data_IF_044217186138
#
_entry.id   IF_044217186138
#
_cell.length_a   1.000
_cell.length_b   1.000
_cell.length_c   1.000
_cell.angle_alpha   90.00
_cell.angle_beta   90.00
_cell.angle_gamma   90.00
#
_symmetry.space_group_name_H-M   'P 1'
#
loop_
_entity.id
_entity.type
_entity.pdbx_description
1 polymer ?
#
# COMPACT_ATOMS: atom_id res chain seq x y z
N UNK A 1 1.61 -16.49 20.36
CA UNK A 1 1.26 -17.17 19.40
C UNK A 1 2.36 -17.63 19.31
N UNK A 2 2.90 -19.10 18.76
CA UNK A 2 4.10 -19.44 18.12
C UNK A 2 4.17 -19.11 17.11
N UNK A 3 5.74 -18.40 16.77
CA UNK A 3 6.18 -17.92 15.82
C UNK A 3 6.30 -18.94 14.56
N UNK A 4 5.71 -18.18 13.56
CA UNK A 4 5.36 -19.15 12.00
C UNK A 4 6.20 -18.83 11.29
N UNK A 5 7.60 -20.15 11.32
CA UNK A 5 8.75 -20.37 10.36
C UNK A 5 8.70 -20.51 9.08
N UNK A 6 8.76 -20.21 7.81
CA UNK A 6 9.03 -20.62 6.31
C UNK A 6 10.24 -20.83 5.86
N UNK A 7 10.63 -21.57 5.47
CA UNK A 7 12.25 -21.76 4.70
C UNK A 7 12.00 -21.46 2.84
N UNK A 8 13.11 -20.37 2.69
CA UNK A 8 13.41 -19.60 1.16
C UNK A 8 13.55 -21.49 0.23
N UNK A 9 12.41 -22.09 -0.22
CA UNK A 9 13.16 -22.99 -1.45
C UNK A 9 13.41 -22.21 -2.79
N UNK A 10 12.90 -21.20 -3.40
CA UNK A 10 13.44 -20.76 -4.13
C UNK A 10 13.11 -19.11 -4.54
N UNK A 11 13.94 -18.19 -5.10
CA UNK A 11 13.94 -16.80 -5.60
C UNK A 11 13.94 -16.54 -6.95
N UNK A 12 12.79 -16.56 -7.63
CA UNK A 12 13.08 -15.79 -9.23
C UNK A 12 12.37 -13.99 -9.33
N UNK A 13 13.56 -13.48 -9.61
CA UNK A 13 13.10 -12.05 -9.22
C UNK A 13 12.96 -11.51 -8.18
N UNK A 14 11.33 -11.21 -8.47
CA UNK A 14 10.73 -10.68 -7.40
C UNK A 14 9.44 -11.67 -6.45
N UNK A 15 9.99 -13.22 -7.16
CA UNK A 15 8.67 -13.66 -6.74
C UNK A 15 9.64 -14.88 -5.67
N UNK A 16 9.10 -14.95 -4.03
CA UNK A 16 9.90 -15.92 -3.19
C UNK A 16 9.12 -16.95 -3.20
N UNK A 17 9.20 -18.18 -3.16
CA UNK A 17 8.64 -19.71 -2.81
C UNK A 17 9.23 -20.12 -1.44
N UNK A 18 8.30 -20.11 -0.20
CA UNK A 18 8.90 -20.29 0.76
C UNK A 18 7.92 -21.65 1.47
N UNK A 19 8.32 -22.47 2.00
CA UNK A 19 8.21 -24.20 2.27
C UNK A 19 7.74 -23.35 4.05
N UNK A 20 6.21 -23.54 4.71
CA UNK A 20 6.01 -23.96 5.97
C UNK A 20 5.19 -25.53 6.00
N UNK A 21 5.26 -25.48 7.40
CA UNK A 21 4.57 -26.59 7.87
C UNK A 21 3.15 -26.56 7.30
N UNK A 22 2.57 -27.84 7.32
CA UNK A 22 1.02 -28.22 6.72
C UNK A 22 0.23 -27.97 7.42
N UNK A 23 0.36 -27.83 8.78
CA UNK A 23 -0.51 -27.50 9.93
C UNK A 23 -0.51 -25.91 9.55
N UNK A 24 0.64 -24.92 9.27
CA UNK A 24 0.65 -23.68 9.57
C UNK A 24 0.73 -22.83 8.16
N UNK A 25 -0.08 -23.25 6.88
CA UNK A 25 0.51 -22.26 6.19
C UNK A 25 -0.53 -20.86 6.03
N UNK A 26 0.54 -19.73 5.92
CA UNK A 26 0.06 -18.36 6.25
C UNK A 26 -1.11 -18.14 4.84
N UNK A 27 -2.33 -17.40 5.42
CA UNK A 27 -2.81 -17.05 4.75
C UNK A 27 -2.61 -16.18 3.21
N UNK A 28 -3.49 -16.23 2.67
CA UNK A 28 -3.29 -15.33 1.05
C UNK A 28 -3.09 -13.76 1.90
N UNK A 29 -2.47 -12.72 1.12
CA UNK A 29 -1.81 -11.78 1.66
C UNK A 29 -1.05 -11.26 3.17
N UNK A 30 -0.67 -12.41 3.95
CA UNK A 30 -0.26 -11.88 5.22
C UNK A 30 1.14 -11.38 4.44
N UNK A 31 1.85 -11.02 5.29
CA UNK A 31 2.96 -10.52 5.26
C UNK A 31 4.47 -11.94 5.90
N UNK A 32 5.08 -11.95 4.97
CA UNK A 32 6.24 -12.10 5.68
C UNK A 32 7.54 -11.34 5.61
N UNK A 33 7.84 -11.65 6.84
CA UNK A 33 9.60 -10.72 7.40
C UNK A 33 10.51 -12.21 6.99
N UNK A 34 11.41 -11.60 6.21
CA UNK A 34 12.72 -12.36 6.00
C UNK A 34 13.84 -10.88 6.41
N UNK A 35 14.13 -12.06 7.75
CA UNK A 35 15.93 -11.21 8.51
C UNK A 35 17.29 -12.06 8.35
N UNK A 36 17.97 -11.23 8.08
CA UNK A 36 19.85 -11.47 7.82
C UNK A 36 20.26 -10.43 8.36
N UNK A 37 20.71 -10.55 9.84
CA UNK A 37 21.78 -9.51 10.00
C UNK A 37 23.07 -9.01 9.85
N UNK A 38 23.65 -10.23 9.39
CA UNK A 38 24.65 -10.51 9.16
C UNK A 38 25.09 -9.77 7.74
N UNK A 39 23.88 -10.46 6.62
CA UNK A 39 24.08 -9.31 5.37
C UNK A 39 23.09 -8.21 5.06
N UNK A 40 22.53 -7.72 6.54
CA UNK A 40 21.60 -6.40 6.45
C UNK A 40 20.53 -6.59 5.48
N UNK A 41 19.79 -7.95 5.72
CA UNK A 41 18.57 -7.79 5.27
C UNK A 41 17.65 -7.67 5.70
N UNK A 42 16.51 -6.52 5.51
CA UNK A 42 14.90 -6.69 6.15
C UNK A 42 14.06 -6.59 5.07
N UNK A 43 13.37 -7.90 4.96
CA UNK A 43 12.93 -7.55 3.61
C UNK A 43 10.87 -8.20 4.14
N UNK A 44 10.22 -7.25 3.30
CA UNK A 44 8.81 -7.61 3.67
C UNK A 44 8.34 -8.29 2.29
N UNK A 45 7.93 -9.40 2.44
CA UNK A 45 7.10 -10.24 1.47
C UNK A 45 5.88 -10.29 1.66
N UNK A 46 4.88 -10.61 0.28
CA UNK A 46 3.22 -10.56 0.65
C UNK A 46 3.04 -11.64 0.12
N UNK A 47 1.92 -12.78 1.19
CA UNK A 47 1.64 -14.00 -0.06
C UNK A 47 0.55 -14.03 -1.13
N UNK A 48 1.41 -14.11 -2.34
CA UNK A 48 -0.15 -14.24 -3.50
C UNK A 48 -0.47 -15.06 -3.89
N UNK A 49 0.13 -16.46 -3.58
CA UNK A 49 -0.36 -18.10 -4.01
C UNK A 49 0.14 -19.08 -3.62
N UNK A 50 -0.92 -20.09 -3.08
CA UNK A 50 -0.39 -21.55 -2.87
C UNK A 50 -0.22 -22.10 -3.86
N UNK A 51 0.73 -22.79 -3.80
CA UNK A 51 1.45 -23.23 -4.97
C UNK A 51 1.29 -24.93 -4.63
N UNK A 52 1.09 -25.26 -3.27
CA UNK A 52 0.81 -26.85 -3.04
C UNK A 52 2.24 -27.43 -2.38
N UNK A 53 2.36 -28.88 -2.40
CA UNK A 53 3.02 -29.36 -1.46
C UNK A 53 3.73 -28.18 0.27
N UNK A 54 2.43 -27.62 0.73
CA UNK A 54 3.27 -26.54 1.55
C UNK A 54 3.85 -25.25 1.78
N UNK A 55 4.22 -25.05 0.03
CA UNK A 55 4.70 -23.88 -0.75
C UNK A 55 3.88 -22.97 -1.27
N UNK A 56 4.37 -21.79 -0.25
CA UNK A 56 3.76 -20.25 -0.26
C UNK A 56 4.37 -19.33 -1.60
N UNK A 57 3.82 -18.70 -2.39
CA UNK A 57 4.59 -17.92 -3.17
C UNK A 57 4.36 -16.55 -3.08
N UNK A 58 5.52 -15.55 -2.30
CA UNK A 58 5.58 -14.17 -2.36
C UNK A 58 5.91 -13.09 -3.36
N UNK A 59 5.73 -12.23 -3.20
CA UNK A 59 6.22 -11.07 -4.16
C UNK A 59 6.93 -10.03 -2.82
N UNK A 60 8.05 -9.89 -3.07
CA UNK A 60 8.98 -8.98 -2.46
C UNK A 60 8.46 -7.30 -2.77
N UNK A 61 8.46 -7.02 -1.97
CA UNK A 61 8.46 -5.13 -1.60
C UNK A 61 9.52 -4.40 -1.90
N UNK A 62 11.12 -4.98 -1.62
CA UNK A 62 11.99 -4.42 -2.09
C UNK A 62 12.77 -5.76 -2.45
N UNK A 63 14.30 -5.02 -3.25
CA UNK A 63 14.88 -5.91 -3.87
C UNK A 63 15.31 -7.35 -2.81
N UNK A 64 14.87 -8.64 -3.80
CA UNK A 64 16.01 -9.92 -3.55
C UNK A 64 16.55 -10.04 -3.28
N UNK A 65 18.23 -9.53 -3.74
CA UNK A 65 19.47 -9.84 -3.71
C UNK A 65 20.19 -9.97 -2.33
N UNK A 66 20.93 -11.10 -2.22
CA UNK A 66 21.63 -11.77 -0.94
C UNK A 66 20.60 -12.68 -0.55
N UNK A 67 19.46 -12.63 -0.85
CA UNK A 67 18.64 -14.26 -0.19
C UNK A 67 19.32 -15.61 -0.78
N UNK A 68 18.78 -16.62 -0.26
CA UNK A 68 19.59 -17.82 -0.35
C UNK A 68 18.56 -18.30 0.07
N UNK A 69 18.81 -20.13 -0.29
CA UNK A 69 17.94 -21.01 0.12
C UNK A 69 17.54 -21.73 1.47
N UNK A 70 16.93 -21.44 2.30
CA UNK A 70 17.11 -22.40 3.46
C UNK A 70 16.75 -21.49 4.64
N UNK A 71 17.10 -19.97 4.12
CA UNK A 71 16.94 -18.66 4.94
C UNK A 71 15.27 -18.65 5.35
N UNK A 72 14.65 -18.21 6.53
CA UNK A 72 13.97 -18.41 7.02
C UNK A 72 12.87 -17.11 7.27
N UNK A 73 11.47 -17.37 6.77
CA UNK A 73 10.66 -15.74 6.61
C UNK A 73 9.66 -15.93 7.99
N UNK A 74 9.19 -15.02 8.80
CA UNK A 74 8.61 -15.07 9.53
C UNK A 74 6.74 -14.65 9.31
N UNK A 75 6.16 -15.64 9.32
CA UNK A 75 4.83 -15.11 9.04
C UNK A 75 4.34 -14.36 10.35
N UNK A 76 3.80 -12.72 9.48
CA UNK A 76 3.41 -12.22 10.25
C UNK A 76 1.86 -12.05 11.40
N UNK A 77 1.13 -13.67 10.65
CA UNK A 77 -0.15 -13.72 10.99
C UNK A 77 -1.00 -12.26 9.99
N UNK A 78 -0.80 -11.34 9.26
CA UNK A 78 -1.71 -10.35 9.02
C UNK A 78 -0.77 -9.98 7.85
N UNK A 79 -1.57 -9.04 6.82
CA UNK A 79 -1.28 -7.70 5.91
C UNK A 79 -0.66 -7.47 6.39
N UNK A 80 0.03 -6.65 5.15
CA UNK A 80 1.24 -5.13 5.33
C UNK A 80 0.10 -4.11 5.94
N UNK A 81 0.57 -3.33 7.16
CA UNK A 81 -0.54 -2.41 7.81
C UNK A 81 0.21 -1.21 7.23
N UNK A 82 -0.06 0.08 7.15
CA UNK A 82 0.42 1.02 7.46
C UNK A 82 -0.12 2.27 8.16
N UNK A 83 0.35 3.25 8.61
CA UNK A 83 0.16 4.21 9.58
C UNK A 83 -1.37 5.14 9.13
N UNK A 84 -2.03 5.33 10.09
CA UNK A 84 -3.66 6.41 9.17
C UNK A 84 -3.60 7.47 10.66
N UNK A 85 -4.21 8.08 9.90
CA UNK A 85 -4.97 9.38 10.94
C UNK A 85 -3.95 10.28 10.62
N UNK A 86 -4.25 11.51 11.50
CA UNK A 86 -3.67 13.06 11.19
C UNK A 86 -2.45 13.17 11.68
N UNK A 87 -1.85 12.13 11.98
CA UNK A 87 -0.34 12.32 11.90
C UNK A 87 0.07 12.00 10.50
N UNK A 88 -0.29 11.26 9.78
CA UNK A 88 0.08 10.90 8.48
C UNK A 88 0.11 12.47 7.50
N UNK A 89 -0.62 13.63 8.00
CA UNK A 89 -0.87 15.09 7.02
C UNK A 89 0.68 15.48 6.74
N UNK A 90 1.23 15.57 6.01
CA UNK A 90 2.26 15.87 5.47
C UNK A 90 3.64 15.70 5.58
N UNK A 91 3.48 14.17 6.02
CA UNK A 91 4.21 13.03 6.01
C UNK A 91 4.84 12.80 4.74
N UNK A 92 5.41 12.14 4.10
CA UNK A 92 6.17 11.06 3.29
C UNK A 92 6.37 9.67 3.22
N UNK A 93 5.58 8.28 3.41
CA UNK A 93 5.80 7.29 3.38
C UNK A 93 6.10 5.99 2.38
N UNK A 94 6.66 5.23 2.26
CA UNK A 94 7.11 4.13 1.21
C UNK A 94 6.14 3.42 1.47
N UNK A 95 5.50 2.35 0.55
CA UNK A 95 4.65 1.29 0.35
C UNK A 95 4.39 0.49 1.61
N UNK A 96 5.10 0.56 2.74
CA UNK A 96 5.39 -0.34 4.05
C UNK A 96 5.03 0.47 5.17
N UNK A 97 4.71 1.81 4.64
CA UNK A 97 4.26 3.07 5.88
C UNK A 97 5.55 3.45 6.38
N UNK A 98 6.41 3.46 5.97
CA UNK A 98 7.83 3.99 6.87
C UNK A 98 8.05 5.06 6.23
N UNK A 99 8.27 6.06 7.23
CA UNK A 99 8.66 7.77 6.96
C UNK A 99 9.98 7.81 6.19
N UNK A 100 9.85 8.73 5.27
CA UNK A 100 11.22 8.64 3.75
C UNK A 100 11.38 10.42 4.41
N UNK A 101 10.67 11.11 4.94
CA UNK A 101 10.80 12.59 4.94
C UNK A 101 12.06 12.90 5.97
N UNK A 102 12.27 12.48 6.74
CA UNK A 102 13.48 12.48 7.82
C UNK A 102 13.05 13.64 9.03
N UNK A 103 11.50 13.47 8.93
CA UNK A 103 11.49 13.88 10.28
C UNK A 103 10.81 13.73 11.55
N UNK A 104 11.82 12.41 11.77
CA UNK A 104 11.53 11.06 12.52
C UNK A 104 10.02 10.49 12.52
N UNK A 105 10.06 9.67 14.38
CA UNK A 105 8.95 8.76 14.06
C UNK A 105 7.43 9.52 14.39
N UNK A 106 6.59 8.64 14.03
CA UNK A 106 5.00 8.85 14.37
C UNK A 106 4.89 8.76 15.82
N UNK A 107 3.49 9.78 16.13
CA UNK A 107 3.34 10.08 17.33
C UNK A 107 2.49 9.00 17.75
N UNK A 108 2.01 8.43 16.69
CA UNK A 108 0.98 7.26 17.57
C UNK A 108 1.47 5.86 16.48
N UNK A 109 2.49 5.07 16.77
CA UNK A 109 3.26 4.12 15.30
C UNK A 109 2.02 2.96 15.40
N UNK A 110 1.41 2.33 16.41
CA UNK A 110 0.87 1.62 16.85
C UNK A 110 -0.38 1.58 15.72
N UNK A 111 -1.20 3.01 15.48
CA UNK A 111 -2.04 3.27 14.94
C UNK A 111 -2.19 3.08 13.31
N UNK A 112 -2.17 1.79 12.93
CA UNK A 112 -2.41 1.25 11.50
C UNK A 112 -3.41 0.79 11.17
N UNK A 113 -3.47 0.80 9.82
CA UNK A 113 -4.46 -0.48 8.69
C UNK A 113 -3.70 -1.20 8.44
N UNK A 114 -4.56 -2.23 7.79
CA UNK A 114 -4.15 -3.03 6.60
C UNK A 114 -4.41 -2.54 5.36
N UNK A 115 -3.66 -2.94 4.32
CA UNK A 115 -3.52 -2.13 2.93
C UNK A 115 -4.79 -2.88 2.25
N UNK A 116 -5.02 -4.15 2.81
CA UNK A 116 -5.68 -5.04 2.30
C UNK A 116 -7.36 -4.55 3.03
N UNK A 117 -8.04 -3.78 2.07
CA UNK A 117 -9.79 -3.84 3.05
C UNK A 117 -10.84 -4.14 1.57
N UNK A 118 -11.59 -4.81 2.47
CA UNK A 118 -12.98 -5.11 1.33
C UNK A 118 -13.58 -3.80 1.17
N UNK A 119 -13.94 -3.86 -0.37
CA UNK A 119 -14.91 -2.62 -0.80
C UNK A 119 -16.27 -2.69 0.38
N UNK A 120 -16.86 -1.28 0.23
CA UNK A 120 -17.82 -0.86 0.86
C UNK A 120 -19.25 -1.49 0.35
N UNK A 121 -19.97 -2.07 0.90
CA UNK A 121 -21.14 -2.97 0.99
C UNK A 121 -22.13 -1.92 -0.22
N UNK A 122 -22.88 -2.87 -0.72
CA UNK A 122 -23.93 -1.92 -1.61
C UNK A 122 -25.16 -0.94 -0.52
N UNK A 123 -25.24 -1.65 0.51
CA UNK A 123 -26.14 -0.53 1.80
C UNK A 123 -25.26 0.64 2.17
N UNK A 124 -24.14 0.53 1.99
CA UNK A 124 -23.22 1.63 2.06
C UNK A 124 -22.47 2.74 1.04
N UNK A 125 -23.51 2.68 0.00
CA UNK A 125 -22.87 3.32 -1.25
C UNK A 125 -24.44 4.65 -1.31
N UNK A 126 -23.81 5.45 -1.07
CA UNK A 126 -24.53 6.40 -1.68
C UNK A 126 -24.52 6.85 -2.77
N UNK A 127 -25.34 7.74 -2.80
CA UNK A 127 -25.90 8.13 -4.49
C UNK A 127 -25.26 9.29 -4.48
N UNK A 128 -24.62 9.17 -5.96
CA UNK A 128 -23.24 10.09 -6.19
C UNK A 128 -24.00 11.55 -7.46
N UNK A 129 -25.05 12.04 -6.83
CA UNK A 129 -25.54 13.02 -7.03
C UNK A 129 -25.13 14.62 -6.57
N UNK A 130 -24.25 14.64 -5.68
CA UNK A 130 -23.43 15.55 -5.61
C UNK A 130 -22.45 16.04 -6.45
N UNK A 131 -22.59 17.50 -7.02
CA UNK A 131 -21.46 17.87 -8.00
C UNK A 131 -20.08 18.37 -7.10
N UNK A 132 -18.80 18.27 -7.29
CA UNK A 132 -17.58 18.29 -6.58
C UNK A 132 -17.38 19.83 -7.21
N UNK A 133 -17.73 20.68 -6.79
CA UNK A 133 -16.76 22.47 -7.54
C UNK A 133 -15.35 22.26 -7.31
N UNK A 134 -14.66 22.06 -8.55
CA UNK A 134 -12.91 22.51 -8.45
C UNK A 134 -12.59 23.35 -8.58
N UNK A 135 -13.45 24.71 -8.76
CA UNK A 135 -12.91 26.20 -9.34
C UNK A 135 -12.29 26.22 -10.52
N UNK A 136 -11.94 24.96 -10.95
CA UNK A 136 -11.66 25.09 -12.15
C UNK A 136 -12.26 25.03 -13.34
N UNK A 137 -12.75 26.27 -14.19
CA UNK A 137 -14.06 26.95 -15.03
C UNK A 137 -14.10 25.61 -16.34
N UNK A 138 -12.98 25.35 -17.04
CA UNK A 138 -13.17 24.44 -17.68
C UNK A 138 -13.43 22.84 -17.35
N UNK A 139 -13.58 22.44 -16.16
CA UNK A 139 -13.89 21.46 -15.17
C UNK A 139 -15.34 21.23 -14.93
N UNK A 140 -15.54 22.64 -14.02
CA UNK A 140 -16.87 22.67 -13.46
C UNK A 140 -18.15 23.01 -14.88
N UNK A 141 -17.65 23.66 -15.73
CA UNK A 141 -18.32 23.78 -16.91
C UNK A 141 -18.92 22.58 -17.79
N UNK A 142 -17.61 21.78 -18.56
CA UNK A 142 -18.11 21.19 -19.59
C UNK A 142 -17.75 19.80 -19.23
N UNK A 143 -16.91 19.44 -17.53
CA UNK A 143 -16.92 17.83 -17.34
C UNK A 143 -16.79 18.21 -15.48
N UNK A 144 -18.08 18.19 -15.29
CA UNK A 144 -17.95 18.76 -13.60
C UNK A 144 -17.72 17.39 -12.94
N UNK A 145 -17.07 17.70 -11.71
CA UNK A 145 -16.69 16.06 -10.96
C UNK A 145 -17.86 16.00 -9.96
N UNK A 146 -18.22 14.68 -9.73
CA UNK A 146 -19.05 14.13 -8.60
C UNK A 146 -18.58 13.77 -7.16
N UNK A 147 -18.58 14.35 -6.47
CA UNK A 147 -18.28 13.44 -5.01
C UNK A 147 -18.45 12.21 -4.43
N UNK A 148 -17.07 11.17 -4.65
CA UNK A 148 -17.09 10.04 -4.24
C UNK A 148 -17.26 9.19 -6.19
N UNK A 149 -17.25 9.99 -6.80
CA UNK A 149 -16.83 9.92 -8.17
C UNK A 149 -15.53 9.14 -8.16
N UNK A 150 -15.13 8.62 -9.56
CA UNK A 150 -13.66 8.05 -9.71
C UNK A 150 -13.56 9.58 -11.48
N UNK A 151 -12.07 9.63 -11.27
CA UNK A 151 -11.81 10.82 -12.14
C UNK A 151 -10.77 9.95 -13.26
N UNK A 152 -10.36 10.19 -14.18
CA UNK A 152 -9.33 10.09 -15.03
C UNK A 152 -8.72 11.27 -15.47
N UNK A 153 -7.48 11.83 -15.34
CA UNK A 153 -6.66 12.48 -15.80
C UNK A 153 -6.03 12.00 -16.82
N UNK A 154 -6.53 11.89 -18.23
CA UNK A 154 -5.41 11.49 -19.21
C UNK A 154 -5.08 12.32 -20.31
N UNK A 155 -3.50 12.48 -20.53
CA UNK A 155 -2.49 13.31 -20.54
C UNK A 155 -0.95 13.28 -20.88
N UNK A 156 -0.57 13.35 -22.08
CA UNK A 156 0.78 12.96 -22.19
C UNK A 156 1.66 13.85 -21.18
N UNK A 157 3.25 13.72 -21.84
CA UNK A 157 4.44 14.51 -20.91
C UNK A 157 4.01 16.39 -21.08
N UNK A 158 4.66 16.65 -19.99
CA UNK A 158 4.51 18.28 -20.00
C UNK A 158 3.08 18.96 -20.22
N UNK A 159 1.73 18.34 -20.28
CA UNK A 159 0.54 19.07 -20.92
C UNK A 159 0.19 19.33 -19.13
N UNK A 160 0.72 19.51 -18.34
CA UNK A 160 -0.23 20.28 -17.05
C UNK A 160 -0.72 19.04 -15.87
N UNK A 161 -0.68 17.77 -16.26
CA UNK A 161 -1.37 16.84 -14.81
C UNK A 161 -0.83 17.22 -13.96
N UNK A 162 0.19 17.73 -13.42
CA UNK A 162 0.85 17.41 -12.04
C UNK A 162 0.44 18.63 -11.75
N UNK A 163 0.51 19.73 -12.29
CA UNK A 163 -0.28 20.98 -12.00
C UNK A 163 -1.57 21.57 -11.45
N UNK A 164 -2.42 20.43 -12.64
CA UNK A 164 -3.75 20.49 -11.79
C UNK A 164 -3.94 19.04 -10.98
N UNK A 165 -3.34 18.50 -10.11
CA UNK A 165 -3.46 17.46 -9.20
C UNK A 165 -3.23 18.35 -7.95
N UNK A 166 -2.19 19.33 -8.38
CA UNK A 166 -2.21 20.50 -6.93
C UNK A 166 -2.82 21.29 -7.28
N UNK A 167 -3.51 21.84 -7.58
CA UNK A 167 -4.32 22.87 -7.65
C UNK A 167 -5.84 22.32 -6.90
N UNK A 168 -6.16 20.77 -7.57
CA UNK A 168 -7.45 20.33 -6.68
C UNK A 168 -7.03 20.38 -5.21
N UNK A 169 -5.72 19.78 -4.95
CA UNK A 169 -5.26 19.53 -3.38
C UNK A 169 -5.54 20.77 -2.67
N UNK A 170 -4.97 22.04 -3.51
CA UNK A 170 -5.79 23.03 -3.20
C UNK A 170 -6.63 23.64 -2.77
N UNK A 171 -7.70 23.72 -3.81
CA UNK A 171 -8.90 23.71 -4.01
C UNK A 171 -9.44 23.01 -2.50
N UNK A 172 -9.23 21.73 -2.64
CA UNK A 172 -9.63 20.52 -1.63
C UNK A 172 -9.43 21.47 0.12
N UNK A 173 -8.97 21.54 0.14
CA UNK A 173 -7.38 22.05 1.62
C UNK A 173 -8.84 23.58 1.89
N UNK A 174 -8.84 24.66 0.87
CA UNK A 174 -8.87 25.76 1.43
C UNK A 174 -10.47 26.00 1.05
N UNK A 175 -11.11 25.33 0.15
CA UNK A 175 -12.69 25.52 0.07
C UNK A 175 -13.69 24.34 0.77
N UNK A 176 -12.82 23.09 0.41
CA UNK A 176 -13.95 22.16 1.28
C UNK A 176 -13.68 21.62 2.48
N UNK A 177 -12.49 22.04 3.58
CA UNK A 177 -11.81 21.68 4.77
C UNK A 177 -11.50 19.92 4.42
N UNK A 178 -11.35 19.40 3.51
CA UNK A 178 -10.82 18.17 3.43
C UNK A 178 -9.41 17.75 3.08
N UNK A 179 -8.82 16.81 3.37
CA UNK A 179 -7.23 16.22 3.40
C UNK A 179 -7.37 15.24 2.37
N UNK A 180 -6.34 15.54 1.62
CA UNK A 180 -5.63 15.04 0.19
C UNK A 180 -4.64 14.04 0.83
N UNK A 181 -5.01 13.03 -0.19
CA UNK A 181 -3.75 12.08 0.31
C UNK A 181 -3.27 11.60 -1.79
N UNK A 182 -1.63 11.94 -2.11
CA UNK A 182 -1.38 11.68 -3.25
C UNK A 182 -0.30 10.29 -3.73
N UNK A 183 -1.17 9.33 -4.09
CA UNK A 183 -0.52 8.08 -4.38
C UNK A 183 0.73 8.21 -5.12
N UNK A 184 2.03 8.17 -5.42
CA UNK A 184 2.93 8.46 -6.39
C UNK A 184 3.41 7.10 -6.90
N UNK A 185 1.99 6.07 -7.49
CA UNK A 185 2.63 4.82 -8.84
C UNK A 185 3.53 5.25 -9.59
N UNK A 186 4.95 5.05 -9.21
CA UNK A 186 6.11 4.55 -10.67
C UNK A 186 7.00 3.79 -10.68
#
# INVERSE_FOLDING_TARGET
MAENYGKIQQVIGPTIDLEFDSDHLPEMLNAIRITDEERGIDLITEVAQHIGNNVVRTIAMDSTDGLVRGMKGLDTGAPISVPVGDQCLGRLFNLLGQPLDGKGDLPEPDKRSPIHAAPPELTNQGEANEIFETGIKVVDLLAPYVKGGKIGLFGGAGVGKTVIVMELIHAIATQHGGYSVFCGVG
#
